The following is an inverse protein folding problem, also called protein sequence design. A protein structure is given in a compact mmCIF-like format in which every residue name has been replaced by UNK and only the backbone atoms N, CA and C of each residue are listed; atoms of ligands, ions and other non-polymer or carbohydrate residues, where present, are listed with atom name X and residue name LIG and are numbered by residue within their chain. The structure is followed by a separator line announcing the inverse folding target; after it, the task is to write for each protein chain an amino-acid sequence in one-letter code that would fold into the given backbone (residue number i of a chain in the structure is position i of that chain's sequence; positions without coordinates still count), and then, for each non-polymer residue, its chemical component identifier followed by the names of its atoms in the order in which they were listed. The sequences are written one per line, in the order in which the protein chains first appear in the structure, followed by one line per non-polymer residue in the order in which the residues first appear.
data_IF_216990460942
#
_entry.id   IF_216990460942
#
_cell.length_a   1.000
_cell.length_b   1.000
_cell.length_c   1.000
_cell.angle_alpha   90.00
_cell.angle_beta   90.00
_cell.angle_gamma   90.00
#
_symmetry.space_group_name_H-M   'P 1'
#
loop_
_entity.id
_entity.type
_entity.pdbx_description
1 polymer ?
#
# COMPACT_ATOMS: atom_id res chain seq x y z
N UNK A 1 9.41 -1.44 -5.74
CA UNK A 1 10.06 -1.95 -4.62
C UNK A 1 10.65 -3.02 -4.83
N UNK A 2 11.83 -3.15 -4.31
CA UNK A 2 12.19 -4.92 -4.17
C UNK A 2 12.89 -5.52 -5.67
N UNK A 3 13.24 -4.32 -6.25
CA UNK A 3 13.88 -4.36 -8.15
C UNK A 3 15.25 -5.07 -8.35
N UNK A 4 15.50 -5.28 -8.76
CA UNK A 4 16.94 -5.98 -9.40
C UNK A 4 17.10 -5.94 -11.18
N UNK A 5 18.09 -4.64 -11.60
CA UNK A 5 19.06 -4.51 -12.54
C UNK A 5 19.87 -5.07 -12.57
N UNK A 6 21.05 -5.75 -14.17
CA UNK A 6 22.04 -6.00 -14.38
C UNK A 6 22.46 -5.99 -15.32
N UNK A 7 23.21 -5.04 -15.59
CA UNK A 7 24.05 -4.93 -16.94
C UNK A 7 23.03 -3.96 -17.88
N UNK A 8 22.41 -2.88 -17.48
CA UNK A 8 21.41 -2.30 -17.73
C UNK A 8 21.98 -1.17 -18.78
N UNK A 9 22.16 -0.17 -19.60
CA UNK A 9 22.76 0.73 -19.89
C UNK A 9 21.99 2.21 -19.13
N UNK A 10 20.66 1.98 -18.87
CA UNK A 10 19.95 2.84 -18.10
C UNK A 10 19.45 1.90 -17.31
N UNK A 11 19.04 1.53 -16.42
CA UNK A 11 18.07 0.93 -14.95
C UNK A 11 17.03 1.00 -14.88
N UNK A 12 16.79 2.18 -14.62
CA UNK A 12 15.52 3.37 -14.57
C UNK A 12 15.47 4.44 -15.68
N UNK A 13 14.78 4.21 -16.56
CA UNK A 13 14.30 5.04 -17.55
C UNK A 13 13.09 6.02 -17.20
N UNK A 14 13.39 6.94 -16.04
CA UNK A 14 11.90 8.03 -15.65
C UNK A 14 11.40 9.21 -16.70
N UNK A 15 10.34 9.15 -17.41
CA UNK A 15 9.58 9.88 -18.40
C UNK A 15 9.16 11.32 -17.53
N UNK A 16 8.00 11.04 -17.12
CA UNK A 16 7.13 11.63 -16.69
C UNK A 16 6.92 11.00 -15.24
N UNK A 17 6.73 11.98 -14.07
CA UNK A 17 5.78 11.72 -12.82
C UNK A 17 5.82 12.83 -11.80
N UNK A 18 5.18 12.69 -10.98
CA UNK A 18 4.72 13.86 -10.19
C UNK A 18 5.34 13.57 -8.61
N UNK A 19 5.56 12.32 -8.36
CA UNK A 19 6.44 11.80 -7.76
C UNK A 19 6.23 10.04 -7.41
N UNK A 20 7.69 9.72 -7.19
CA UNK A 20 7.68 7.83 -7.19
C UNK A 20 8.53 7.94 -5.95
N UNK A 21 8.08 6.56 -5.21
CA UNK A 21 9.19 6.30 -4.23
C UNK A 21 9.85 4.70 -4.79
N UNK A 22 11.01 4.59 -4.61
CA UNK A 22 11.98 3.45 -5.09
C UNK A 22 12.49 2.89 -3.81
N UNK A 23 12.18 1.58 -3.13
CA UNK A 23 12.74 1.00 -1.99
C UNK A 23 13.40 -0.37 -2.35
N UNK A 24 14.62 -0.48 -1.52
CA UNK A 24 15.24 -1.52 -2.56
C UNK A 24 15.41 -2.02 -3.61
N UNK A 25 16.05 -1.38 -3.90
CA UNK A 25 16.46 -1.02 -5.30
C UNK A 25 18.04 -1.71 -5.63
N UNK A 26 18.14 -2.75 -6.34
CA UNK A 26 19.43 -3.10 -6.76
C UNK A 26 20.12 -3.30 -7.62
N UNK A 27 20.79 -2.45 -8.43
CA UNK A 27 21.40 -2.12 -9.59
C UNK A 27 23.13 -2.50 -9.60
N UNK A 28 23.12 -3.58 -10.64
CA UNK A 28 24.59 -3.85 -10.75
C UNK A 28 24.73 -3.40 -12.01
N UNK A 29 26.27 -2.98 -12.71
CA UNK A 29 26.42 -1.98 -13.30
C UNK A 29 25.59 -1.58 -14.70
N UNK A 30 26.12 -0.58 -15.62
CA UNK A 30 25.54 -0.09 -16.39
C UNK A 30 26.12 1.10 -16.66
N UNK A 31 25.32 2.59 -17.27
CA UNK A 31 25.39 3.83 -17.53
C UNK A 31 25.28 4.48 -16.56
N UNK A 32 23.86 4.68 -16.48
CA UNK A 32 23.04 5.51 -15.42
C UNK A 32 21.94 4.46 -14.78
N UNK A 33 22.15 4.47 -13.28
CA UNK A 33 21.04 3.99 -12.86
C UNK A 33 19.83 4.55 -12.57
N UNK A 34 19.76 5.65 -12.82
CA UNK A 34 18.34 6.24 -12.47
C UNK A 34 18.49 7.36 -13.68
N UNK A 35 17.87 7.78 -14.86
CA UNK A 35 17.88 8.87 -15.38
C UNK A 35 16.49 9.48 -15.29
N UNK A 36 16.09 10.17 -14.64
CA UNK A 36 15.05 11.03 -13.94
C UNK A 36 14.88 12.39 -15.01
N UNK A 37 16.01 12.31 -16.07
CA UNK A 37 16.65 13.62 -17.07
C UNK A 37 14.83 13.62 -17.82
N UNK A 38 13.73 12.91 -17.98
CA UNK A 38 13.16 12.88 -18.59
C UNK A 38 12.16 13.80 -18.88
N UNK A 39 12.03 14.50 -19.96
CA UNK A 39 10.70 15.70 -19.46
C UNK A 39 10.04 15.71 -21.24
N UNK A 40 9.01 14.81 -21.09
CA UNK A 40 7.45 14.17 -22.02
C UNK A 40 6.26 15.24 -21.53
N UNK A 41 5.08 14.81 -22.40
CA UNK A 41 3.99 15.26 -22.03
C UNK A 41 4.37 16.75 -22.52
N UNK A 42 2.54 17.15 -22.44
CA UNK A 42 1.85 18.39 -23.85
C UNK A 42 2.65 19.46 -22.88
N UNK A 43 2.67 19.95 -21.82
CA UNK A 43 3.81 20.85 -21.40
C UNK A 43 5.01 20.33 -21.04
N UNK A 44 5.32 19.75 -21.34
CA UNK A 44 7.31 18.89 -21.04
C UNK A 44 7.54 19.13 -19.41
N UNK A 45 6.62 18.65 -18.85
CA UNK A 45 6.30 18.90 -17.69
C UNK A 45 7.71 18.09 -16.69
N UNK A 46 7.93 16.43 -17.01
CA UNK A 46 9.02 15.62 -16.81
C UNK A 46 8.57 15.17 -15.30
N UNK A 47 9.63 14.95 -14.61
CA UNK A 47 10.03 14.28 -13.28
C UNK A 47 9.62 15.47 -12.26
N UNK A 48 8.44 15.12 -11.56
CA UNK A 48 8.35 16.04 -10.05
C UNK A 48 9.23 16.06 -9.02
N UNK A 49 9.16 15.00 -8.37
CA UNK A 49 10.45 13.98 -7.24
C UNK A 49 10.49 12.67 -7.26
N UNK A 50 11.54 11.77 -7.33
CA UNK A 50 11.97 11.02 -6.48
C UNK A 50 12.49 10.73 -5.09
N UNK A 51 12.03 9.29 -4.43
CA UNK A 51 13.00 9.14 -3.40
C UNK A 51 13.60 7.87 -3.60
N UNK A 52 14.72 7.65 -3.30
CA UNK A 52 15.38 6.23 -3.19
C UNK A 52 15.78 5.83 -2.14
N UNK A 53 15.28 4.33 -1.34
CA UNK A 53 15.49 4.27 -0.07
C UNK A 53 15.86 2.73 -0.08
N UNK A 54 16.86 2.86 0.93
CA UNK A 54 17.37 1.40 1.35
C UNK A 54 17.80 0.47 0.56
N UNK A 55 18.56 1.30 -0.96
CA UNK A 55 18.90 0.70 -1.96
C UNK A 55 20.42 0.62 -2.24
N UNK A 56 20.76 -0.21 -3.38
CA UNK A 56 21.94 -0.58 -3.63
C UNK A 56 22.38 -0.39 -5.41
N UNK A 57 23.43 0.75 -5.35
CA UNK A 57 24.19 1.15 -6.87
C UNK A 57 25.02 0.47 -6.87
N UNK A 58 25.81 -0.47 -7.59
CA UNK A 58 27.07 -1.06 -7.80
C UNK A 58 27.45 -0.88 -9.85
N UNK A 59 28.80 -0.42 -9.79
CA UNK A 59 29.57 -0.52 -10.71
C UNK A 59 28.91 -0.03 -11.58
N UNK A 60 28.40 1.51 -11.27
CA UNK A 60 27.78 2.27 -12.69
C UNK A 60 28.00 3.93 -12.10
N UNK A 61 28.67 4.30 -13.37
CA UNK A 61 29.36 5.44 -13.39
C UNK A 61 28.84 6.74 -13.01
N UNK A 62 27.55 7.03 -13.43
CA UNK A 62 26.16 8.09 -12.39
C UNK A 62 25.24 6.94 -11.79
N UNK A 63 24.63 6.89 -10.62
CA UNK A 63 23.71 6.99 -9.58
C UNK A 63 22.34 7.10 -10.55
N UNK A 64 22.59 8.89 -9.98
CA UNK A 64 21.38 9.76 -10.35
C UNK A 64 21.90 10.51 -11.69
N UNK A 65 20.82 10.68 -12.80
CA UNK A 65 21.04 11.79 -13.94
C UNK A 65 19.75 12.33 -13.65
N UNK A 66 19.73 13.75 -13.50
CA UNK A 66 18.89 14.99 -13.24
C UNK A 66 18.81 15.86 -14.57
N UNK A 67 17.39 16.52 -14.59
CA UNK A 67 18.06 17.81 -15.53
C UNK A 67 18.10 18.83 -14.93
N UNK A 68 18.59 20.24 -15.51
CA UNK A 68 18.96 21.21 -15.62
C UNK A 68 17.89 22.27 -15.48
N UNK A 69 16.69 22.08 -15.46
CA UNK A 69 15.63 23.32 -16.03
C UNK A 69 15.60 24.42 -14.60
N UNK A 70 15.45 25.76 -15.48
CA UNK A 70 15.18 26.79 -14.72
C UNK A 70 14.38 27.57 -15.53
N UNK A 71 12.96 27.23 -15.58
CA UNK A 71 11.92 28.17 -16.39
C UNK A 71 11.05 28.87 -15.41
N UNK A 72 11.35 28.72 -14.12
CA UNK A 72 10.65 29.70 -12.68
C UNK A 72 9.11 28.79 -12.62
N UNK A 73 8.77 27.75 -13.59
CA UNK A 73 7.44 27.30 -13.30
C UNK A 73 7.53 25.36 -12.65
N UNK A 74 8.26 25.11 -13.62
CA UNK A 74 9.12 23.65 -12.33
C UNK A 74 10.49 23.80 -12.85
N UNK A 75 11.36 23.52 -11.57
CA UNK A 75 12.69 23.23 -11.11
C UNK A 75 12.42 21.74 -11.62
N UNK A 76 14.27 21.70 -11.57
CA UNK A 76 14.66 20.45 -11.69
C UNK A 76 13.93 19.30 -10.65
N UNK A 77 13.47 18.07 -10.87
CA UNK A 77 13.18 17.05 -9.81
C UNK A 77 13.91 16.98 -8.35
N UNK A 78 12.88 17.38 -7.66
CA UNK A 78 13.33 16.93 -5.97
C UNK A 78 13.73 15.53 -5.67
N UNK A 79 14.99 15.47 -5.25
CA UNK A 79 15.36 13.99 -5.24
C UNK A 79 15.65 14.13 -3.27
N UNK A 80 15.53 12.31 -2.83
CA UNK A 80 15.57 11.88 -1.74
C UNK A 80 16.61 11.16 -2.07
N UNK A 81 17.24 11.03 -1.02
CA UNK A 81 18.15 9.38 -1.31
C UNK A 81 18.13 9.31 0.24
N UNK A 82 18.12 8.00 0.74
CA UNK A 82 17.92 7.66 2.27
C UNK A 82 18.39 6.11 2.51
N UNK A 83 19.45 6.19 3.12
CA UNK A 83 20.37 4.76 4.04
C UNK A 83 20.50 3.78 2.41
N UNK A 84 21.13 4.44 1.18
CA UNK A 84 21.73 3.73 0.15
C UNK A 84 23.16 3.54 0.08
N UNK A 85 23.49 2.52 -0.34
CA UNK A 85 24.97 2.01 -0.62
C UNK A 85 25.52 2.50 -2.04
N UNK A 86 26.65 2.88 -2.23
CA UNK A 86 26.76 2.80 -3.60
C UNK A 86 28.79 1.81 -3.47
N UNK A 87 29.02 1.64 -4.74
CA UNK A 87 30.10 0.45 -4.76
C UNK A 87 30.53 0.92 -6.57
N UNK A 88 31.76 2.03 -6.30
CA UNK A 88 32.02 1.66 -7.51
C UNK A 88 31.28 2.50 -8.57
N UNK A 89 30.66 3.50 -8.35
CA UNK A 89 30.25 5.06 -8.53
C UNK A 89 30.67 6.00 -8.40
N UNK A 90 31.19 6.32 -9.78
CA UNK A 90 31.84 7.77 -9.85
C UNK A 90 31.19 8.93 -9.32
N UNK A 91 29.97 9.11 -9.64
CA UNK A 91 29.26 10.72 -9.81
C UNK A 91 27.42 10.21 -8.66
N UNK A 92 27.26 10.78 -7.55
CA UNK A 92 25.68 10.01 -7.36
C UNK A 92 24.63 11.23 -7.79
N UNK A 93 24.90 12.03 -8.18
CA UNK A 93 23.42 13.12 -8.40
C UNK A 93 24.45 14.41 -9.88
N UNK A 94 24.13 13.88 -10.82
CA UNK A 94 24.81 14.88 -12.26
C UNK A 94 23.75 15.60 -12.65
N UNK A 95 23.50 16.27 -13.17
CA UNK A 95 22.92 17.24 -13.87
C UNK A 95 23.57 17.02 -15.50
N UNK A 96 22.09 16.73 -16.32
CA UNK A 96 22.58 16.51 -17.59
C UNK A 96 23.03 17.68 -18.37
N UNK A 97 23.80 18.87 -17.82
CA UNK A 97 24.77 19.64 -18.52
C UNK A 97 25.99 19.47 -18.02
N UNK A 98 26.63 18.29 -17.32
CA UNK A 98 27.73 17.85 -16.69
C UNK A 98 27.77 18.32 -15.17
N UNK A 99 27.00 19.13 -14.69
CA UNK A 99 26.96 19.67 -13.50
C UNK A 99 27.01 18.35 -12.42
N UNK A 100 28.07 18.34 -11.51
CA UNK A 100 28.31 17.51 -10.16
C UNK A 100 27.47 17.98 -9.11
N UNK A 101 26.19 17.77 -8.85
CA UNK A 101 25.19 17.55 -7.79
C UNK A 101 25.62 17.41 -6.48
N UNK A 102 25.97 16.05 -6.52
CA UNK A 102 26.45 15.10 -5.27
C UNK A 102 27.57 13.87 -6.03
N UNK A 103 28.78 14.56 -5.30
CA UNK A 103 30.05 13.46 -5.56
C UNK A 103 30.05 12.19 -4.98
N UNK A 104 31.10 11.35 -5.50
CA UNK A 104 30.87 9.75 -5.02
C UNK A 104 31.00 9.43 -3.91
N UNK A 105 29.96 8.09 -3.62
CA UNK A 105 30.30 8.53 -1.90
C UNK A 105 29.93 6.36 -1.60
N UNK A 106 30.57 6.10 -0.80
CA UNK A 106 30.25 5.11 -0.58
C UNK A 106 28.99 4.46 0.17
N UNK A 107 28.42 5.59 0.86
CA UNK A 107 26.99 5.41 1.99
C UNK A 107 27.03 7.02 1.73
N UNK A 108 24.94 6.74 1.96
CA UNK A 108 24.12 8.29 2.08
C UNK A 108 22.90 7.73 3.03
N UNK A 109 23.67 8.73 4.27
CA UNK A 109 22.42 8.27 5.45
C UNK A 109 20.94 9.28 4.86
N UNK A 110 21.10 10.12 4.72
CA UNK A 110 20.41 10.85 4.05
C UNK A 110 20.47 12.22 3.53
N UNK A 111 19.98 12.39 1.72
CA UNK A 111 20.52 13.77 1.46
C UNK A 111 18.59 13.98 0.52
N UNK A 112 19.36 15.46 0.16
CA UNK A 112 18.17 15.83 -0.55
C UNK A 112 18.05 17.30 -0.92
N UNK A 113 17.74 17.43 -2.25
CA UNK A 113 17.69 18.16 -3.30
C UNK A 113 16.56 18.59 -3.43
N UNK A 114 16.29 19.96 -2.85
CA UNK A 114 14.52 20.71 -3.44
C UNK A 114 14.54 21.63 -2.19
N UNK A 115 13.13 22.04 -1.74
CA UNK A 115 12.55 23.19 -0.89
C UNK A 115 12.25 22.16 0.08
N UNK A 116 13.05 22.64 1.22
CA UNK A 116 13.09 22.37 2.75
C UNK A 116 11.92 23.34 3.44
N UNK A 117 11.55 22.75 4.73
CA UNK A 117 10.81 23.71 5.35
C UNK A 117 11.59 23.62 7.07
N UNK A 118 11.23 24.69 7.70
CA UNK A 118 11.73 24.45 8.90
C UNK A 118 10.26 25.76 9.32
N UNK A 119 9.02 24.85 9.99
CA UNK A 119 8.29 25.85 10.05
C UNK A 119 7.82 26.46 9.20
N UNK A 120 7.43 27.38 8.99
CA UNK A 120 6.82 28.49 8.13
C UNK A 120 7.59 28.69 6.84
N UNK A 121 8.92 28.69 7.31
CA UNK A 121 9.84 28.89 6.34
C UNK A 121 10.59 28.01 5.54
N UNK A 122 10.91 27.84 4.03
CA UNK A 122 11.02 27.21 2.96
C UNK A 122 12.02 27.95 2.09
N UNK A 123 12.70 26.75 2.45
CA UNK A 123 14.53 27.49 1.23
C UNK A 123 14.51 26.16 0.68
N UNK A 124 15.33 26.48 -0.70
CA UNK A 124 15.85 25.71 -1.51
C UNK A 124 17.18 25.62 -1.00
N UNK A 125 17.16 23.96 -0.86
CA UNK A 125 18.42 23.52 -0.58
C UNK A 125 18.90 22.51 -0.99
N UNK A 126 20.37 21.88 -1.41
CA UNK A 126 20.98 20.57 -1.60
C UNK A 126 22.17 20.25 -0.58
N UNK A 127 21.82 19.30 -0.13
CA UNK A 127 23.14 18.36 0.72
C UNK A 127 22.57 17.51 1.69
N UNK A 128 23.12 17.48 3.03
CA UNK A 128 22.92 16.06 3.64
C UNK A 128 21.42 16.95 4.81
N UNK A 129 21.14 16.28 5.04
CA UNK A 129 20.05 16.21 6.44
C UNK A 129 20.21 15.21 7.21
N UNK A 130 19.85 15.80 8.80
CA UNK A 130 20.11 15.13 9.86
C UNK A 130 18.30 14.23 9.87
N UNK A 131 18.70 12.85 9.79
CA UNK A 131 17.62 12.04 9.61
C UNK A 131 17.02 11.73 11.08
N UNK A 132 15.94 12.06 11.06
CA UNK A 132 15.13 11.42 12.65
C UNK A 132 15.03 9.83 12.23
N UNK A 133 15.34 9.67 13.51
CA UNK A 133 15.56 8.19 13.83
C UNK A 133 14.20 7.33 13.42
N UNK A 134 14.61 5.95 12.50
CA UNK A 134 13.47 5.55 12.37
C UNK A 134 13.17 4.60 13.33
N UNK A 135 11.75 4.43 13.50
CA UNK A 135 11.25 3.59 14.65
C UNK A 135 11.49 2.41 14.73
N UNK A 136 12.05 1.61 15.36
CA UNK A 136 13.24 0.03 15.76
C UNK A 136 11.66 -0.78 14.72
N UNK A 137 10.63 -0.45 15.10
CA UNK A 137 9.34 -1.31 14.43
C UNK A 137 9.06 -1.15 13.27
N UNK A 138 9.74 -0.46 12.80
CA UNK A 138 9.47 -0.35 11.32
C UNK A 138 10.83 -0.70 10.07
N UNK A 139 11.67 -1.25 10.85
CA UNK A 139 12.84 -1.91 9.98
C UNK A 139 13.22 -3.50 10.54
N UNK A 140 13.67 -3.94 9.28
CA UNK A 140 14.37 -5.49 9.29
C UNK A 140 15.79 -5.64 10.04
N UNK A 141 16.10 -6.74 10.11
CA UNK A 141 17.14 -7.15 10.48
C UNK A 141 18.67 -6.19 9.91
N UNK A 142 18.44 -5.84 9.06
CA UNK A 142 19.29 -5.10 8.44
C UNK A 142 19.23 -3.67 8.56
N UNK A 143 18.40 -3.40 9.20
CA UNK A 143 17.83 -1.78 9.24
C UNK A 143 17.14 -0.99 8.26
N UNK A 144 16.70 -2.04 7.31
CA UNK A 144 16.16 -1.10 6.50
C UNK A 144 14.71 -1.23 6.66
N UNK A 145 13.68 -0.40 6.33
CA UNK A 145 12.45 -0.59 5.86
C UNK A 145 12.06 -2.12 5.54
N UNK A 146 11.35 -2.28 6.83
CA UNK A 146 10.71 -3.73 6.30
C UNK A 146 9.91 -4.13 5.04
N UNK A 147 10.33 -4.91 4.62
CA UNK A 147 9.31 -5.58 3.22
C UNK A 147 9.37 -7.31 3.51
N UNK A 148 8.03 -7.08 3.10
CA UNK A 148 7.52 -8.75 2.42
C UNK A 148 7.09 -8.75 1.11
N UNK A 149 7.04 -9.31 0.39
CA UNK A 149 6.58 -10.29 -1.36
C UNK A 149 5.10 -10.34 -0.57
N UNK A 150 3.86 -10.21 -1.93
CA UNK A 150 3.04 -11.07 -1.39
C UNK A 150 3.10 -12.49 -1.13
N UNK A 151 2.34 -13.12 0.01
CA UNK A 151 2.79 -14.74 -0.46
C UNK A 151 1.94 -15.40 -1.26
N UNK A 152 2.03 -15.97 -2.06
CA UNK A 152 1.38 -16.81 -3.11
C UNK A 152 1.38 -18.40 -2.41
N UNK A 153 1.83 -18.93 -1.91
CA UNK A 153 1.60 -20.33 -0.67
C UNK A 153 2.10 -21.49 -1.96
N UNK A 154 3.14 -21.34 -2.38
CA UNK A 154 3.93 -22.15 -3.79
C UNK A 154 4.18 -23.66 -2.97
N UNK A 155 4.35 -23.60 -1.86
CA UNK A 155 4.98 -25.32 -0.84
C UNK A 155 3.50 -25.50 -0.10
N UNK A 156 2.58 -25.35 -0.70
CA UNK A 156 1.64 -26.09 0.03
C UNK A 156 0.48 -26.05 -1.30
N UNK A 157 0.34 -27.54 -0.45
CA UNK A 157 -0.72 -29.09 -1.31
C UNK A 157 -2.13 -28.10 -1.08
N UNK A 158 -3.04 -28.55 -2.00
CA UNK A 158 -4.73 -28.42 -1.96
C UNK A 158 -5.39 -28.21 -1.08
N UNK A 159 -5.18 -29.87 -0.46
CA UNK A 159 -5.52 -29.67 1.11
C UNK A 159 -5.29 -29.18 2.26
N UNK A 160 -4.44 -27.95 1.97
CA UNK A 160 -4.01 -26.99 3.05
C UNK A 160 -5.07 -26.03 2.66
N UNK A 161 -5.79 -25.79 1.82
CA UNK A 161 -7.24 -24.96 1.24
C UNK A 161 -8.02 -25.30 1.83
N UNK A 162 -9.55 -24.59 2.33
CA UNK A 162 -10.53 -24.44 2.23
C UNK A 162 -11.34 -23.60 1.82
N UNK A 163 -12.48 -23.97 0.87
CA UNK A 163 -13.24 -23.56 0.10
C UNK A 163 -14.58 -22.50 0.49
N UNK A 164 -15.10 -21.42 0.76
CA UNK A 164 -15.61 -20.35 1.57
C UNK A 164 -17.79 -21.26 0.59
N UNK A 165 -17.23 -21.41 -0.30
CA UNK A 165 -18.97 -21.97 -0.71
C UNK A 165 -18.84 -23.15 -1.24
N UNK A 166 -17.89 -24.09 -0.63
CA UNK A 166 -18.50 -25.64 -0.23
C UNK A 166 -18.38 -25.48 1.36
N UNK A 167 -18.39 -24.49 2.00
CA UNK A 167 -18.66 -24.82 3.42
C UNK A 167 -19.51 -23.49 3.92
N UNK A 168 -20.34 -23.42 2.44
CA UNK A 168 -21.91 -22.70 2.72
C UNK A 168 -22.15 -20.77 2.81
N UNK A 169 -20.44 -20.71 2.34
CA UNK A 169 -20.90 -18.86 2.17
C UNK A 169 -21.52 -18.82 0.78
N UNK A 170 -22.36 -18.02 0.42
CA UNK A 170 -23.09 -17.45 -0.67
C UNK A 170 -22.27 -16.13 -1.24
N UNK A 171 -21.87 -16.36 -2.29
CA UNK A 171 -21.43 -15.15 -3.23
C UNK A 171 -21.78 -14.72 -4.12
N UNK A 172 -23.23 -15.05 -4.12
CA UNK A 172 -24.72 -14.22 -5.16
C UNK A 172 -25.01 -12.62 -4.86
N UNK A 173 -24.14 -12.24 -4.16
CA UNK A 173 -24.77 -10.98 -3.99
C UNK A 173 -26.03 -10.82 -2.72
N UNK A 174 -26.64 -11.60 -2.95
CA UNK A 174 -27.91 -11.61 -2.19
C UNK A 174 -27.73 -12.15 -0.71
N UNK A 175 -28.66 -12.19 0.33
CA UNK A 175 -29.06 -12.42 1.62
C UNK A 175 -28.41 -11.98 2.36
N UNK A 176 -27.74 -12.20 3.76
CA UNK A 176 -27.06 -12.17 4.74
C UNK A 176 -26.14 -13.49 4.98
N UNK A 177 -24.91 -13.64 4.58
CA UNK A 177 -24.02 -14.20 4.88
C UNK A 177 -23.29 -13.93 6.11
N UNK A 178 -23.33 -13.22 7.00
CA UNK A 178 -22.43 -12.98 8.01
C UNK A 178 -22.16 -13.80 9.24
N UNK A 179 -23.56 -15.19 9.02
CA UNK A 179 -23.15 -16.41 10.25
C UNK A 179 -22.55 -17.37 9.54
N UNK A 180 -22.94 -17.59 7.91
CA UNK A 180 -21.61 -18.79 7.68
C UNK A 180 -20.36 -18.57 7.33
N UNK A 181 -20.01 -16.73 6.79
CA UNK A 181 -18.52 -16.52 6.60
C UNK A 181 -17.75 -16.35 8.39
N UNK A 182 -18.78 -16.04 9.10
CA UNK A 182 -17.98 -16.23 10.50
C UNK A 182 -17.90 -17.69 10.88
N UNK A 183 -18.44 -18.53 10.93
CA UNK A 183 -18.18 -19.99 10.82
C UNK A 183 -17.44 -20.44 10.16
N UNK A 184 -17.42 -20.67 9.00
CA UNK A 184 -16.02 -21.06 7.70
C UNK A 184 -14.87 -20.32 8.59
N UNK A 185 -14.82 -18.87 8.46
CA UNK A 185 -13.22 -18.25 9.34
C UNK A 185 -12.98 -19.29 10.44
N UNK A 186 -13.80 -19.79 11.54
CA UNK A 186 -13.60 -19.77 12.56
C UNK A 186 -12.97 -21.54 12.52
N UNK A 187 -13.85 -22.00 11.81
CA UNK A 187 -13.21 -23.79 11.03
C UNK A 187 -11.67 -23.66 10.74
N UNK A 188 -11.78 -22.48 9.52
CA UNK A 188 -10.34 -22.78 8.92
C UNK A 188 -9.37 -22.30 9.75
N UNK A 189 -9.51 -21.27 10.55
CA UNK A 189 -8.55 -21.09 11.71
C UNK A 189 -8.18 -22.43 12.92
N UNK A 190 -9.60 -23.12 13.11
CA UNK A 190 -9.16 -24.34 14.31
C UNK A 190 -8.53 -25.19 13.30
N UNK A 191 -8.82 -25.57 12.08
CA UNK A 191 -7.76 -26.04 11.58
C UNK A 191 -6.50 -25.84 10.89
N UNK A 192 -5.77 -24.44 10.62
CA UNK A 192 -4.72 -24.27 10.88
C UNK A 192 -4.81 -23.91 9.16
N UNK A 193 -5.38 -23.75 8.71
CA UNK A 193 -5.52 -24.10 7.10
C UNK A 193 -5.66 -22.56 6.66
N UNK A 194 -5.84 -22.39 4.76
CA UNK A 194 -5.99 -21.34 4.23
C UNK A 194 -7.40 -20.82 4.37
N UNK A 195 -8.10 -20.06 4.22
CA UNK A 195 -9.62 -19.85 3.60
C UNK A 195 -9.62 -19.04 2.69
N UNK A 196 -9.27 -20.33 1.47
CA UNK A 196 -9.63 -19.62 -0.14
C UNK A 196 -11.55 -19.12 -0.38
N UNK A 197 -11.52 -17.82 -1.06
CA UNK A 197 -12.76 -17.28 -1.16
C UNK A 197 -12.91 -16.78 -2.59
N UNK A 198 -13.38 -17.98 -3.12
CA UNK A 198 -13.55 -17.73 -4.41
C UNK A 198 -14.31 -15.91 -4.92
N UNK A 199 -13.96 -15.38 -5.96
CA UNK A 199 -14.60 -14.21 -6.52
C UNK A 199 -16.27 -14.45 -6.45
N UNK A 200 -16.71 -13.13 -6.35
CA UNK A 200 -18.27 -12.95 -5.73
C UNK A 200 -18.71 -12.09 -4.81
N UNK A 201 -19.82 -11.68 -4.41
CA UNK A 201 -20.30 -10.88 -3.66
C UNK A 201 -20.76 -11.81 -2.18
N UNK A 202 -20.19 -11.49 -1.41
CA UNK A 202 -20.59 -11.93 0.16
C UNK A 202 -21.41 -10.74 0.84
N UNK A 203 -22.51 -10.71 0.68
CA UNK A 203 -23.27 -9.67 1.15
C UNK A 203 -23.68 -9.71 2.70
N UNK A 204 -23.32 -8.76 3.57
CA UNK A 204 -22.95 -9.24 5.06
C UNK A 204 -23.82 -8.09 5.45
N UNK A 205 -25.10 -8.66 6.57
CA UNK A 205 -25.63 -7.72 7.34
C UNK A 205 -25.15 -7.19 8.74
N UNK A 206 -24.38 -7.95 9.01
CA UNK A 206 -23.41 -7.60 10.45
C UNK A 206 -21.86 -8.10 10.36
N UNK A 207 -21.80 -7.82 11.58
CA UNK A 207 -19.92 -7.86 11.40
C UNK A 207 -19.36 -9.49 11.03
N UNK A 208 -18.36 -9.30 9.73
CA UNK A 208 -17.25 -10.52 9.81
C UNK A 208 -16.15 -10.04 10.63
N UNK A 209 -16.05 -11.13 11.38
CA UNK A 209 -15.28 -11.44 12.68
C UNK A 209 -13.84 -12.31 11.29
N UNK A 210 -13.07 -11.74 11.45
CA UNK A 210 -11.55 -12.60 10.27
C UNK A 210 -10.77 -12.75 11.89
N UNK A 211 -10.87 -13.82 12.51
CA UNK A 211 -9.94 -14.55 13.73
C UNK A 211 -7.97 -14.08 13.72
N UNK A 212 -8.01 -14.10 14.84
CA UNK A 212 -6.38 -13.82 14.73
C UNK A 212 -5.94 -15.38 14.59
N UNK A 213 -4.43 -15.41 13.46
CA UNK A 213 -3.79 -16.66 13.23
C UNK A 213 -4.74 -17.11 11.86
N UNK A 214 -5.33 -16.06 10.92
CA UNK A 214 -6.11 -16.48 9.95
C UNK A 214 -4.88 -15.86 8.72
N UNK A 215 -5.13 -17.31 7.72
CA UNK A 215 -4.34 -16.65 6.00
C UNK A 215 -5.80 -16.61 5.35
N UNK A 216 -6.09 -15.53 4.78
CA UNK A 216 -7.08 -15.50 3.86
C UNK A 216 -6.71 -15.20 2.82
N UNK A 217 -7.16 -15.74 1.15
CA UNK A 217 -7.06 -15.89 0.10
C UNK A 217 -7.94 -15.80 -0.65
N UNK A 218 -8.23 -14.46 -1.28
CA UNK A 218 -9.65 -14.14 -2.19
C UNK A 218 -8.91 -14.91 -4.19
N UNK A 219 -9.63 -14.40 -4.78
CA UNK A 219 -9.39 -14.75 -6.53
C UNK A 219 -10.18 -13.63 -7.28
N UNK A 220 -9.20 -12.59 -6.84
CA UNK A 220 -9.41 -10.97 -7.73
C UNK A 220 -10.31 -10.28 -7.12
N UNK A 221 -11.99 -10.40 -7.48
CA UNK A 221 -12.98 -10.03 -6.76
C UNK A 221 -13.67 -10.51 -6.00
N UNK A 222 -13.26 -11.07 -4.74
CA UNK A 222 -13.77 -11.61 -3.71
C UNK A 222 -14.55 -10.39 -2.82
N UNK A 223 -15.74 -9.76 -2.74
CA UNK A 223 -16.55 -8.82 -1.93
C UNK A 223 -16.26 -9.67 -0.47
N UNK A 224 -16.19 -8.63 0.66
CA UNK A 224 -17.15 -8.79 1.63
C UNK A 224 -17.50 -7.33 1.63
N UNK A 225 -19.32 -7.36 1.41
CA UNK A 225 -20.07 -6.58 1.26
C UNK A 225 -21.00 -6.04 2.13
N UNK A 226 -21.06 -5.09 3.10
CA UNK A 226 -21.36 -4.70 4.42
C UNK A 226 -23.07 -3.87 4.02
N UNK A 227 -24.12 -4.27 4.25
CA UNK A 227 -25.38 -4.35 3.87
C UNK A 227 -26.43 -3.98 4.40
N UNK A 228 -27.93 -3.58 4.67
CA UNK A 228 -28.87 -2.96 5.73
C UNK A 228 -28.53 -2.03 6.43
N UNK A 229 -29.72 -2.65 7.84
CA UNK A 229 -30.02 -1.40 8.86
C UNK A 229 -28.91 -1.35 9.81
N UNK A 230 -27.94 -2.51 9.63
CA UNK A 230 -26.91 -2.90 10.85
C UNK A 230 -25.90 -1.32 10.97
N UNK A 231 -25.85 -1.23 9.55
CA UNK A 231 -24.52 -0.57 9.02
C UNK A 231 -25.24 0.77 8.89
N UNK A 232 -26.33 1.68 9.13
CA UNK A 232 -27.23 2.68 8.70
C UNK A 232 -27.00 3.83 9.95
N UNK A 233 -26.70 3.93 11.06
CA UNK A 233 -26.84 4.44 11.89
C UNK A 233 -25.50 5.15 12.22
N UNK A 234 -25.36 6.84 11.82
CA UNK A 234 -24.09 7.39 12.12
C UNK A 234 -23.88 7.69 12.97
N UNK A 235 -24.31 7.46 13.95
CA UNK A 235 -24.70 8.01 15.48
C UNK A 235 -24.03 6.88 16.30
N UNK A 236 -23.93 5.64 15.57
CA UNK A 236 -23.21 4.50 16.33
C UNK A 236 -22.90 3.90 15.24
N UNK A 237 -21.56 4.26 15.30
CA UNK A 237 -21.18 3.22 13.90
C UNK A 237 -21.19 1.85 14.16
N UNK A 238 -20.58 1.11 13.42
CA UNK A 238 -20.49 -0.66 12.97
C UNK A 238 -19.09 -1.17 12.04
N UNK A 239 -18.87 -2.07 12.29
CA UNK A 239 -17.76 -2.52 11.48
C UNK A 239 -18.37 -3.82 10.88
N UNK A 240 -17.63 -3.31 9.52
CA UNK A 240 -18.00 -4.85 8.37
C UNK A 240 -17.03 -5.57 8.47
N UNK A 241 -15.94 -5.40 8.59
CA UNK A 241 -15.00 -6.41 8.67
C UNK A 241 -14.45 -6.08 9.62
N UNK A 242 -13.97 -7.00 10.64
CA UNK A 242 -13.29 -6.81 11.63
C UNK A 242 -12.30 -8.20 11.45
N UNK A 243 -10.88 -7.64 11.68
CA UNK A 243 -9.66 -8.09 12.01
C UNK A 243 -9.05 -8.53 13.32
N UNK A 244 -9.23 -9.38 13.84
CA UNK A 244 -8.40 -9.70 15.41
C UNK A 244 -9.31 -8.82 16.28
N UNK A 245 -9.55 -9.38 17.46
CA UNK A 245 -9.72 -8.94 18.83
C UNK A 245 -8.98 -7.75 19.30
N UNK A 246 -9.55 -6.49 19.85
CA UNK A 246 -9.29 -5.82 20.82
C UNK A 246 -7.97 -6.53 21.92
N UNK A 247 -6.79 -6.12 21.58
CA UNK A 247 -5.91 -7.17 22.37
C UNK A 247 -4.92 -8.31 21.89
N UNK A 248 -5.98 -8.83 20.88
CA UNK A 248 -5.12 -9.78 20.40
C UNK A 248 -3.72 -9.83 20.00
N UNK A 249 -3.30 -10.68 19.64
CA UNK A 249 -1.69 -11.05 19.58
C UNK A 249 -1.36 -11.49 18.74
N UNK A 250 -0.75 -12.06 17.56
CA UNK A 250 -0.73 -13.37 16.34
C UNK A 250 -0.73 -12.69 15.07
N UNK A 251 -0.64 -13.99 14.10
CA UNK A 251 -0.30 -13.62 12.60
C UNK A 251 -1.49 -13.46 12.14
N UNK A 252 -1.85 -12.77 10.65
CA UNK A 252 -2.66 -12.40 9.58
C UNK A 252 -2.11 -12.10 8.38
N UNK A 253 -2.97 -12.57 7.30
CA UNK A 253 -2.53 -12.90 6.12
C UNK A 253 -3.65 -12.48 5.53
N UNK A 254 -4.00 -11.27 4.53
CA UNK A 254 -4.87 -11.25 3.98
C UNK A 254 -4.57 -11.00 2.15
N UNK A 255 -5.18 -11.82 1.65
CA UNK A 255 -4.68 -11.61 -0.21
C UNK A 255 -5.84 -11.23 -1.01
N UNK A 256 -6.02 -10.62 -1.67
CA UNK A 256 -7.07 -10.50 -2.78
C UNK A 256 -8.31 -10.13 -2.52
N UNK A 257 -8.70 -9.65 -1.62
CA UNK A 257 -9.84 -9.31 -0.87
C UNK A 257 -10.36 -7.61 -1.08
N UNK A 258 -11.59 -7.60 -1.49
CA UNK A 258 -12.22 -6.58 -1.59
C UNK A 258 -13.09 -6.20 -0.41
N UNK A 259 -13.27 -4.98 0.56
CA UNK A 259 -14.02 -4.78 1.65
C UNK A 259 -14.85 -3.55 1.06
N UNK A 260 -15.87 -3.60 0.77
CA UNK A 260 -17.18 -2.72 0.05
C UNK A 260 -18.36 -2.76 1.26
N UNK A 261 -19.38 -1.91 1.05
CA UNK A 261 -21.05 -1.68 1.02
C UNK A 261 -21.78 -2.00 0.07
N UNK A 262 -22.77 -2.00 0.15
CA UNK A 262 -24.18 -1.59 -0.51
C UNK A 262 -24.89 -0.27 0.19
N UNK A 263 -24.98 0.67 -0.21
CA UNK A 263 -25.75 1.89 0.10
C UNK A 263 -27.20 1.78 0.70
N UNK A 264 -27.82 2.27 1.64
CA UNK A 264 -26.99 3.25 2.19
C UNK A 264 -26.69 2.87 3.88
N UNK A 265 -25.40 3.09 4.25
CA UNK A 265 -24.31 2.36 5.08
C UNK A 265 -23.67 3.70 6.06
N UNK A 266 -24.50 4.55 6.17
CA UNK A 266 -23.77 5.80 7.03
C UNK A 266 -22.65 5.64 8.24
N UNK A 267 -23.31 4.41 8.94
CA UNK A 267 -22.62 4.31 10.51
C UNK A 267 -21.52 3.13 9.92
N UNK A 268 -20.93 2.75 8.41
CA UNK A 268 -19.92 1.71 8.41
C UNK A 268 -18.71 1.82 8.43
N UNK A 269 -18.02 1.03 9.50
CA UNK A 269 -16.89 1.43 9.49
C UNK A 269 -16.36 -0.19 8.76
N UNK A 270 -15.44 0.21 7.51
CA UNK A 270 -15.88 -0.78 6.03
C UNK A 270 -14.57 -2.10 6.87
N UNK A 271 -13.55 -1.61 7.19
CA UNK A 271 -12.10 -2.20 7.81
C UNK A 271 -11.67 -1.64 9.09
N UNK A 272 -11.73 -2.68 10.25
CA UNK A 272 -11.03 -2.54 11.45
C UNK A 272 -10.10 -3.48 12.02
N UNK A 273 -8.96 -2.73 12.09
CA UNK A 273 -7.82 -3.72 12.27
C UNK A 273 -7.57 -3.30 13.72
N UNK A 274 -7.67 -4.27 14.83
CA UNK A 274 -7.78 -4.43 15.81
C UNK A 274 -6.32 -5.21 16.70
N UNK A 275 -5.78 -6.00 15.59
CA UNK A 275 -4.70 -6.76 15.87
C UNK A 275 -3.37 -6.71 16.13
N UNK A 276 -2.74 -7.11 16.95
CA UNK A 276 -1.27 -6.74 17.35
C UNK A 276 0.10 -7.66 17.32
N UNK A 277 1.17 -6.92 16.82
CA UNK A 277 2.25 -8.12 16.12
C UNK A 277 2.94 -8.90 17.56
N UNK A 278 2.83 -10.09 17.26
CA UNK A 278 3.16 -11.24 18.81
C UNK A 278 4.80 -10.68 18.10
N UNK A 279 5.65 -10.75 17.72
CA UNK A 279 7.33 -10.54 17.91
C UNK A 279 7.58 -9.58 17.20
N UNK A 280 8.43 -8.77 17.38
CA UNK A 280 9.65 -7.89 17.11
C UNK A 280 10.26 -8.27 16.03
N UNK A 281 10.78 -9.45 16.30
CA UNK A 281 12.19 -10.14 15.48
C UNK A 281 11.59 -11.38 14.66
N UNK A 282 10.51 -11.50 14.53
CA UNK A 282 9.80 -12.93 13.50
C UNK A 282 9.17 -11.99 12.91
N UNK A 283 8.74 -10.58 13.04
CA UNK A 283 7.74 -9.55 12.03
C UNK A 283 6.89 -9.78 11.39
N UNK A 284 6.00 -11.32 11.81
CA UNK A 284 4.95 -11.91 11.26
C UNK A 284 3.91 -11.05 10.84
N UNK A 285 3.62 -11.80 9.69
CA UNK A 285 1.88 -11.69 9.19
C UNK A 285 1.35 -10.69 9.68
N UNK A 286 1.38 -9.25 8.85
CA UNK A 286 0.20 -8.60 9.88
C UNK A 286 0.08 -7.44 8.36
N UNK A 287 -0.37 -8.22 7.18
CA UNK A 287 -0.33 -7.44 5.81
C UNK A 287 -1.72 -8.17 5.35
N UNK A 288 -1.51 -7.09 4.64
CA UNK A 288 -2.83 -6.81 3.47
C UNK A 288 -2.01 -6.41 2.55
N UNK A 289 -2.27 -8.01 1.13
CA UNK A 289 -1.71 -7.14 -0.12
C UNK A 289 -2.90 -7.80 -1.21
N UNK A 290 -2.78 -6.66 -1.82
CA UNK A 290 -3.95 -6.51 -3.45
C UNK A 290 -5.12 -6.46 -2.87
N UNK A 291 -5.76 -5.81 -2.20
CA UNK A 291 -6.81 -5.87 -1.37
C UNK A 291 -6.89 -4.29 -0.84
N UNK A 292 -8.35 -4.32 -1.15
CA UNK A 292 -8.77 -2.74 -1.36
C UNK A 292 -10.36 -2.23 -0.78
N UNK A 293 -10.71 -1.37 -0.04
CA UNK A 293 -11.68 -0.62 0.51
C UNK A 293 -12.19 -0.33 -0.91
N UNK A 294 -13.01 -0.31 -1.10
CA UNK A 294 -14.06 0.30 -2.25
C UNK A 294 -15.00 0.58 -2.09
N UNK A 295 -15.74 2.18 -1.97
CA UNK A 295 -16.98 2.45 -1.96
C UNK A 295 -17.48 3.06 -3.15
N UNK A 296 -18.78 3.18 -3.21
CA UNK A 296 -19.88 3.44 -4.32
C UNK A 296 -19.15 2.92 -5.91
N UNK A 297 -19.67 3.62 -6.68
CA UNK A 297 -19.77 3.49 -8.29
C UNK A 297 -19.27 1.94 -8.95
N UNK A 298 -19.87 1.27 -8.19
CA UNK A 298 -19.42 -0.32 -9.10
C UNK A 298 -20.90 -1.18 -8.94
N UNK A 299 -21.57 -1.88 -9.47
CA UNK A 299 -22.38 -2.61 -9.98
C UNK A 299 -22.95 -3.28 -8.86
N UNK A 300 -24.37 -3.16 -8.27
CA UNK A 300 -24.71 -3.58 -7.02
C UNK A 300 -24.36 -3.06 -5.51
N UNK A 301 -24.21 -1.56 -5.57
CA UNK A 301 -23.66 -0.97 -4.28
C UNK A 301 -24.74 0.20 -4.06
N UNK A 302 -25.99 -0.12 -5.18
CA UNK A 302 -27.07 1.41 -5.18
C UNK A 302 -26.37 2.43 -4.72
N UNK A 303 -25.07 2.63 -5.23
CA UNK A 303 -24.36 4.15 -5.28
C UNK A 303 -23.32 4.73 -6.10
N UNK A 304 -24.60 4.37 -7.29
CA UNK A 304 -24.45 4.24 -8.51
C UNK A 304 -24.67 6.08 -8.92
N UNK A 305 -24.09 6.15 -10.63
CA UNK A 305 -24.99 7.73 -10.87
C UNK A 305 -26.05 7.93 -11.08
N UNK A 306 -27.10 6.37 -10.89
CA UNK A 306 -28.47 6.77 -11.43
C UNK A 306 -28.77 7.24 -9.67
N UNK A 307 -28.46 6.46 -8.65
CA UNK A 307 -29.09 7.01 -7.16
C UNK A 307 -28.29 7.82 -6.99
N UNK A 308 -27.48 8.25 -6.85
CA UNK A 308 -26.31 9.00 -6.62
C UNK A 308 -25.69 9.88 -7.58
N UNK A 309 -26.46 10.64 -8.28
CA UNK A 309 -26.61 11.63 -9.32
C UNK A 309 -25.48 12.60 -9.05
N UNK A 310 -24.22 13.54 -9.72
CA UNK A 310 -23.43 14.59 -9.50
C UNK A 310 -24.25 15.79 -9.23
N UNK A 311 -23.80 16.62 -7.98
CA UNK A 311 -24.24 18.08 -7.56
C UNK A 311 -25.50 17.49 -6.96
N UNK A 312 -25.94 16.15 -6.45
CA UNK A 312 -27.20 16.51 -5.46
C UNK A 312 -26.73 15.71 -3.78
N UNK A 313 -27.80 16.01 -3.06
CA UNK A 313 -27.16 15.87 -1.76
C UNK A 313 -28.22 14.65 -1.45
N UNK A 314 -27.92 12.97 -0.91
CA UNK A 314 -29.11 12.30 -0.50
C UNK A 314 -28.15 11.42 0.64
N UNK A 315 -29.13 11.45 1.68
CA UNK A 315 -28.54 10.07 2.69
C UNK A 315 -28.57 8.79 2.50
N UNK A 316 -29.13 8.66 1.09
CA UNK A 316 -29.05 6.93 0.54
C UNK A 316 -27.17 7.31 -0.15
N UNK A 317 -27.09 8.24 -0.29
CA UNK A 317 -25.50 8.31 -0.86
C UNK A 317 -24.32 8.24 0.32
N UNK A 318 -24.44 8.27 1.46
CA UNK A 318 -23.70 7.81 2.35
C UNK A 318 -23.12 6.77 2.13
N UNK A 319 -21.57 6.65 2.05
CA UNK A 319 -21.10 5.24 1.56
C UNK A 319 -20.74 4.71 3.02
N UNK A 320 -20.35 5.24 4.23
CA UNK A 320 -19.68 4.76 4.99
C UNK A 320 -19.17 6.25 6.10
N UNK A 321 -18.43 5.77 7.74
CA UNK A 321 -18.46 6.97 8.46
C UNK A 321 -16.89 6.58 8.28
N UNK A 322 -16.33 5.55 8.16
CA UNK A 322 -14.85 5.20 8.03
C UNK A 322 -14.31 4.09 7.08
N UNK A 323 -13.25 4.22 6.00
CA UNK A 323 -13.08 3.28 5.19
C UNK A 323 -11.87 1.88 6.61
N UNK A 324 -10.91 2.95 6.61
CA UNK A 324 -9.95 1.58 7.35
C UNK A 324 -9.94 2.22 8.83
N UNK A 325 -9.63 1.86 9.86
CA UNK A 325 -9.33 1.88 10.98
C UNK A 325 -8.66 0.97 11.48
N UNK A 326 -7.41 1.33 12.03
CA UNK A 326 -6.25 0.98 13.13
C UNK A 326 -7.11 1.43 14.37
N UNK A 327 -6.80 0.62 14.98
CA UNK A 327 -7.28 0.81 16.73
C UNK A 327 -5.86 0.72 17.49
N UNK A 328 -6.42 1.30 18.83
CA UNK A 328 -5.33 1.75 19.58
C UNK A 328 -4.47 0.50 20.33
N UNK A 329 -3.67 0.37 19.44
CA UNK A 329 -2.89 -1.14 19.77
C UNK A 329 -1.38 -1.39 19.01
N UNK A 330 -0.65 -3.08 19.46
CA UNK A 330 0.51 -3.22 18.88
C UNK A 330 0.70 -3.32 17.15
N UNK A 331 0.46 -2.25 16.58
CA UNK A 331 1.10 -2.19 15.09
C UNK A 331 0.36 -2.10 13.78
N UNK A 332 0.01 -1.98 12.67
CA UNK A 332 -0.59 -2.46 11.52
C UNK A 332 0.38 -2.24 10.66
N UNK A 333 0.79 -2.91 9.67
CA UNK A 333 1.60 -2.99 8.34
C UNK A 333 0.83 -2.85 6.87
N UNK A 334 0.35 -2.26 6.07
CA UNK A 334 0.29 -2.19 4.96
C UNK A 334 1.11 -2.62 3.59
N UNK A 335 0.98 -3.18 3.12
CA UNK A 335 1.87 -3.47 1.57
C UNK A 335 1.40 -3.19 0.35
N UNK A 336 2.45 -3.18 -0.64
CA UNK A 336 1.80 -2.96 -2.25
C UNK A 336 0.51 -3.42 -2.66
N UNK A 337 0.33 -2.58 -3.30
CA UNK A 337 -1.18 -2.96 -4.07
C UNK A 337 -2.21 -3.19 -3.23
N UNK A 338 -2.29 -2.74 -1.53
CA UNK A 338 -3.42 -2.30 -0.96
C UNK A 338 -3.60 -0.88 -1.36
N UNK A 339 -4.86 -0.91 -1.77
CA UNK A 339 -5.94 0.69 -1.91
C UNK A 339 -6.98 0.75 -1.19
N UNK A 340 -7.35 2.38 -0.33
CA UNK A 340 -8.69 2.63 -0.16
C UNK A 340 -9.07 3.99 -0.75
N UNK A 341 -9.96 3.20 -1.89
CA UNK A 341 -10.69 4.44 -2.91
C UNK A 341 -12.05 4.49 -1.99
N UNK A 342 -12.11 6.04 -1.95
CA UNK A 342 -13.41 6.24 -1.72
C UNK A 342 -13.87 7.20 -3.11
N UNK A 343 -15.03 6.25 -4.34
CA UNK A 343 -15.50 7.14 -5.61
C UNK A 343 -15.84 8.40 -5.18
N UNK A 344 -15.95 9.70 -4.60
CA UNK A 344 -16.67 10.20 -5.03
C UNK A 344 -16.86 11.06 -6.46
N UNK A 345 -18.73 10.04 -6.52
CA UNK A 345 -19.43 10.15 -7.25
C UNK A 345 -19.77 11.65 -7.84
#
# INVERSE_FOLDING_TARGET
MNLKFNACLAAVQMIWDWGFNWQRIEIDGGAIAFNISGREGNTGQGIGSVSIIDSKISNCPIAILTNSRDDGVNGPPNVVIDNSEMDNVETTVKSENGDIILDGTDHIDLWAIGRRYKGYKGTYTSGEVEAPSKGKRLLDKDGKLFYRPRPQYEDLGVDQFLIATENGCKNDGTGDNTGAINAFLEKVNKEGKIAYVPAGIYRVGGTVLIPTGSRVQGSSWSQIQGAGFYFNDLHNPRVVAQVGKKGDVGDMEIVDMMFTVQGATSGAIVLEWNHGMQSFYLRTLQLLWDSHVRVGGALGKDLDIETCPKFEFSDACICASLLFHVTHGPGCSLASGSKFDSLRV
#
